data_IF_768837620186
#
_entry.id   IF_768837620186
#
_cell.length_a   1.000
_cell.length_b   1.000
_cell.length_c   1.000
_cell.angle_alpha   90.00
_cell.angle_beta   90.00
_cell.angle_gamma   90.00
#
_symmetry.space_group_name_H-M   'P 1'
#
loop_
_entity.id
_entity.type
_entity.pdbx_description
1 polymer ?
#
# COMPACT_ATOMS: atom_id res chain seq x y z
N UNK A 1 14.78 -20.38 1.79
CA UNK A 1 14.05 -18.90 1.73
C UNK A 1 13.86 -18.07 0.70
N UNK A 2 13.32 -18.48 -0.62
CA UNK A 2 13.66 -17.69 -1.73
C UNK A 2 13.48 -15.91 -1.99
N UNK A 3 14.72 -15.28 -1.64
CA UNK A 3 14.99 -14.16 -1.91
C UNK A 3 14.56 -13.75 -3.37
N UNK A 4 13.78 -13.27 -3.91
CA UNK A 4 13.18 -12.70 -5.48
C UNK A 4 14.15 -11.89 -5.49
N UNK A 5 15.02 -12.70 -6.52
CA UNK A 5 16.64 -11.77 -7.08
C UNK A 5 15.85 -10.15 -7.62
N UNK A 6 14.79 -10.19 -8.69
CA UNK A 6 14.51 -8.93 -9.08
C UNK A 6 13.89 -8.18 -7.72
N UNK A 7 13.42 -8.13 -6.53
CA UNK A 7 13.16 -7.24 -5.67
C UNK A 7 14.51 -7.16 -4.94
N UNK A 8 15.64 -8.07 -5.20
CA UNK A 8 17.38 -7.71 -4.25
C UNK A 8 17.98 -6.78 -5.20
N UNK A 9 17.79 -6.52 -6.35
CA UNK A 9 18.12 -5.89 -7.26
C UNK A 9 17.67 -4.37 -7.09
N UNK A 10 15.98 -4.12 -7.12
CA UNK A 10 15.58 -2.67 -6.29
C UNK A 10 15.87 -2.57 -5.61
N UNK A 11 16.15 -3.03 -4.23
CA UNK A 11 16.69 -2.85 -2.69
C UNK A 11 18.03 -2.15 -3.26
N UNK A 12 19.18 -2.84 -3.87
CA UNK A 12 20.16 -2.27 -4.04
C UNK A 12 20.06 -1.03 -5.19
N UNK A 13 19.44 -0.97 -5.93
CA UNK A 13 19.05 0.67 -6.26
C UNK A 13 18.75 1.78 -5.25
N UNK A 14 17.84 1.33 -4.77
CA UNK A 14 17.88 2.21 -3.64
C UNK A 14 18.48 2.19 -2.50
N UNK A 15 19.88 1.73 -2.19
CA UNK A 15 20.52 1.47 -1.44
C UNK A 15 21.84 2.65 -2.47
N UNK A 16 21.96 2.05 -3.14
CA UNK A 16 22.73 3.08 -3.76
C UNK A 16 22.42 4.55 -4.61
N UNK A 17 21.54 4.99 -4.15
CA UNK A 17 20.49 5.88 -4.57
C UNK A 17 20.96 6.71 -3.24
N UNK A 18 20.85 6.49 -2.07
CA UNK A 18 21.05 6.70 -0.45
C UNK A 18 22.36 6.79 -0.30
N UNK A 19 23.08 6.05 -0.88
CA UNK A 19 25.09 6.63 -0.87
C UNK A 19 25.08 7.49 -1.50
N UNK A 20 24.95 7.87 -2.93
CA UNK A 20 24.91 8.87 -3.71
C UNK A 20 24.37 10.01 -3.01
N UNK A 21 23.21 10.05 -2.49
CA UNK A 21 22.53 11.42 -1.34
C UNK A 21 23.89 11.36 -0.35
N UNK A 22 23.85 10.29 0.60
CA UNK A 22 24.57 11.08 1.49
C UNK A 22 26.01 11.30 0.93
N UNK A 23 26.84 10.81 0.10
CA UNK A 23 28.02 11.31 -0.66
C UNK A 23 28.06 13.14 -0.84
N UNK A 24 26.67 13.35 -1.67
CA UNK A 24 26.40 14.51 -1.88
C UNK A 24 25.94 15.55 -0.93
N UNK A 25 25.52 15.22 0.02
CA UNK A 25 25.40 15.77 1.24
C UNK A 25 26.64 16.11 2.24
N UNK A 26 27.46 15.08 2.35
CA UNK A 26 28.79 15.06 2.64
C UNK A 26 30.02 16.21 2.09
N UNK A 27 30.01 16.70 0.90
CA UNK A 27 30.15 17.58 0.00
C UNK A 27 29.46 19.21 0.30
N UNK A 28 29.02 19.46 1.34
CA UNK A 28 28.09 20.46 1.40
C UNK A 28 27.40 21.16 -0.01
N UNK A 29 26.89 20.27 -1.09
CA UNK A 29 26.29 20.53 -2.27
C UNK A 29 25.13 20.24 -2.06
N UNK A 30 24.48 21.11 -1.73
CA UNK A 30 22.64 20.06 -1.29
C UNK A 30 21.82 20.36 -3.06
N UNK A 31 22.97 20.92 -4.03
CA UNK A 31 22.12 21.17 -5.26
C UNK A 31 22.02 19.87 -6.27
N UNK A 32 23.48 18.93 -5.85
CA UNK A 32 23.63 17.79 -5.90
C UNK A 32 22.97 16.34 -5.32
N UNK A 33 22.41 17.11 -3.82
CA UNK A 33 22.05 16.24 -3.03
C UNK A 33 20.51 16.39 -3.80
N UNK A 34 20.07 17.13 -4.15
CA UNK A 34 18.87 17.00 -4.73
C UNK A 34 18.51 16.51 -5.78
N UNK A 35 19.61 16.52 -6.87
CA UNK A 35 19.79 15.91 -8.44
C UNK A 35 19.69 14.66 -7.93
N UNK A 36 20.39 14.16 -7.01
CA UNK A 36 20.72 12.92 -7.14
C UNK A 36 19.31 11.84 -5.94
N UNK A 37 19.23 12.51 -5.24
CA UNK A 37 17.46 11.93 -5.38
C UNK A 37 16.15 11.98 -5.92
N UNK A 38 16.30 12.66 -6.68
CA UNK A 38 15.03 12.99 -7.77
C UNK A 38 15.53 11.53 -8.87
N UNK A 39 16.63 11.82 -9.25
CA UNK A 39 17.36 11.00 -10.32
C UNK A 39 17.86 9.48 -9.67
N UNK A 40 17.86 9.17 -8.44
CA UNK A 40 17.88 7.74 -8.01
C UNK A 40 16.29 7.47 -7.80
N UNK A 41 15.25 8.64 -7.50
CA UNK A 41 14.01 7.95 -7.60
C UNK A 41 13.43 7.85 -8.89
N UNK A 42 13.63 8.00 -10.24
CA UNK A 42 13.46 8.09 -11.30
C UNK A 42 14.16 6.76 -11.81
N UNK A 43 15.33 6.63 -11.56
CA UNK A 43 16.12 5.52 -11.82
C UNK A 43 15.48 4.00 -11.07
N UNK A 44 14.90 4.26 -10.30
CA UNK A 44 13.92 2.69 -9.35
C UNK A 44 13.07 2.68 -9.85
N UNK A 45 11.86 4.48 -10.12
CA UNK A 45 10.55 3.60 -11.00
C UNK A 45 11.19 2.64 -13.13
N UNK A 46 11.93 3.55 -13.14
CA UNK A 46 12.43 2.57 -14.34
C UNK A 46 12.83 1.49 -13.91
N UNK A 47 13.77 1.23 -13.37
CA UNK A 47 14.08 -0.14 -12.92
C UNK A 47 12.70 -1.15 -12.12
N UNK A 48 11.56 -0.48 -11.60
CA UNK A 48 10.20 -1.18 -11.08
C UNK A 48 9.10 -1.41 -13.06
N UNK A 49 9.29 -0.62 -13.16
CA UNK A 49 8.94 -0.41 -14.67
C UNK A 49 9.34 -2.00 -15.93
N UNK A 50 11.17 -1.51 -15.75
CA UNK A 50 11.58 -2.80 -16.84
C UNK A 50 10.98 -3.91 -16.50
N UNK A 51 11.28 -4.03 -14.86
CA UNK A 51 10.93 -5.52 -14.25
C UNK A 51 9.24 -5.68 -13.76
N UNK A 52 8.52 -5.04 -14.48
CA UNK A 52 7.37 -5.77 -14.07
C UNK A 52 7.14 -6.07 -12.61
N UNK A 53 7.99 -6.00 -11.42
CA UNK A 53 7.69 -6.28 -10.15
C UNK A 53 6.55 -5.41 -8.83
N UNK A 54 5.59 -6.16 -8.75
CA UNK A 54 5.23 -5.69 -7.73
C UNK A 54 5.71 -6.19 -6.15
N UNK A 55 5.92 -4.68 -5.77
CA UNK A 55 7.01 -4.58 -4.48
C UNK A 55 5.90 -4.11 -3.33
N UNK A 56 6.05 -4.96 -2.96
CA UNK A 56 4.76 -4.20 -1.20
C UNK A 56 5.38 -3.45 -0.68
N UNK A 57 6.82 -3.14 -0.84
CA UNK A 57 7.13 -1.74 0.00
C UNK A 57 7.07 -0.30 -1.03
N UNK A 58 6.87 -0.36 -1.94
CA UNK A 58 6.28 0.70 -2.86
C UNK A 58 6.13 2.02 -1.62
N UNK A 59 5.41 1.92 -0.96
CA UNK A 59 4.57 3.29 -0.31
C UNK A 59 5.78 3.43 0.79
N UNK A 60 6.82 2.66 0.92
CA UNK A 60 7.74 3.09 2.18
C UNK A 60 8.92 3.37 1.43
N UNK A 61 9.27 2.59 -0.10
CA UNK A 61 10.25 3.75 -0.82
C UNK A 61 9.66 5.49 -0.73
N UNK A 62 8.68 5.26 -1.55
CA UNK A 62 7.99 6.96 -1.88
C UNK A 62 8.26 7.64 -0.88
N UNK A 63 7.51 7.18 0.34
CA UNK A 63 7.68 8.31 1.82
C UNK A 63 9.41 8.30 1.65
N UNK A 64 10.12 7.46 2.05
CA UNK A 64 11.56 7.78 2.23
C UNK A 64 12.28 8.24 1.44
N UNK A 65 12.21 8.12 0.08
CA UNK A 65 12.52 9.32 -1.04
C UNK A 65 12.10 10.74 -0.79
N UNK A 66 10.30 10.94 -0.42
CA UNK A 66 10.15 12.27 -0.12
C UNK A 66 10.84 12.64 1.31
N UNK A 67 10.95 12.12 2.38
CA UNK A 67 11.66 12.47 3.07
C UNK A 67 12.94 12.69 3.24
N UNK A 68 13.65 12.33 2.16
CA UNK A 68 15.16 12.73 2.07
C UNK A 68 15.19 13.63 1.40
N UNK A 69 14.34 13.82 0.16
CA UNK A 69 14.32 15.32 -0.70
C UNK A 69 13.84 16.47 -0.12
N UNK A 70 12.77 16.40 1.07
CA UNK A 70 12.50 17.32 1.97
C UNK A 70 13.70 18.12 2.74
N UNK A 71 14.36 17.10 3.57
CA UNK A 71 15.47 17.07 3.97
C UNK A 71 16.59 18.19 3.52
N UNK A 72 16.80 17.87 2.15
CA UNK A 72 17.74 18.29 1.04
C UNK A 72 17.12 19.58 1.02
N UNK A 73 16.28 19.99 0.53
CA UNK A 73 15.47 21.14 0.81
C UNK A 73 15.08 22.40 1.63
N UNK A 74 15.25 21.31 3.11
CA UNK A 74 15.26 22.41 4.23
C UNK A 74 16.12 22.42 4.44
N UNK A 75 17.52 21.98 4.44
CA UNK A 75 19.26 22.30 4.11
C UNK A 75 19.45 23.37 3.45
N UNK A 76 19.17 23.35 2.26
CA UNK A 76 19.29 24.15 0.93
C UNK A 76 18.92 25.55 1.84
N UNK A 77 17.66 25.71 2.20
CA UNK A 77 16.55 26.92 2.62
C UNK A 77 16.28 27.62 3.45
N UNK A 78 16.63 27.03 4.84
CA UNK A 78 16.44 26.88 5.88
C UNK A 78 18.01 27.62 6.54
N UNK A 79 18.81 26.76 6.54
CA UNK A 79 19.66 27.24 6.69
C UNK A 79 20.30 28.09 6.37
N UNK A 80 20.83 29.77 6.32
CA UNK A 80 21.94 30.33 6.58
C UNK A 80 23.15 30.48 6.72
N UNK A 81 24.40 30.38 6.09
CA UNK A 81 25.67 30.53 6.65
C UNK A 81 26.29 32.19 6.90
N UNK A 82 26.11 33.00 8.02
CA UNK A 82 26.83 34.27 7.94
C UNK A 82 27.99 34.29 8.02
N UNK A 83 28.60 35.41 7.38
CA UNK A 83 30.30 35.24 6.85
C UNK A 83 30.93 35.38 8.09
N UNK A 84 30.56 35.23 9.24
CA UNK A 84 31.30 35.07 10.53
C UNK A 84 31.38 33.61 11.00
N UNK A 85 30.94 32.54 10.15
CA UNK A 85 30.93 31.31 10.49
C UNK A 85 30.11 30.47 11.09
N UNK A 86 28.50 31.66 11.81
CA UNK A 86 27.55 31.20 12.53
C UNK A 86 26.36 30.69 11.58
N UNK A 87 25.94 29.92 11.81
CA UNK A 87 24.58 29.27 11.41
C UNK A 87 23.21 30.13 11.77
N UNK A 88 22.25 30.58 11.06
CA UNK A 88 21.69 31.44 11.54
C UNK A 88 19.96 30.89 10.50
N UNK A 89 18.84 30.59 11.36
CA UNK A 89 17.47 29.84 10.37
C UNK A 89 16.91 30.76 10.45
N UNK A 90 16.51 31.11 9.31
CA UNK A 90 15.48 31.77 8.93
C UNK A 90 13.96 31.25 8.80
N UNK A 91 13.05 31.67 9.93
CA UNK A 91 12.16 31.24 9.87
C UNK A 91 10.93 31.15 9.14
N UNK A 92 10.39 32.52 8.24
CA UNK A 92 10.17 32.00 6.57
C UNK A 92 10.76 31.14 5.47
N UNK A 93 11.72 31.00 5.07
CA UNK A 93 11.98 29.80 4.56
C UNK A 93 12.07 28.57 4.81
N UNK A 94 12.05 28.13 6.21
CA UNK A 94 12.16 27.27 7.24
C UNK A 94 10.56 26.43 6.94
N UNK A 95 9.59 27.56 7.08
CA UNK A 95 8.35 26.89 7.41
C UNK A 95 7.83 27.05 5.61
N UNK A 96 8.41 27.48 4.83
CA UNK A 96 8.19 26.94 3.10
C UNK A 96 8.78 25.78 2.81
N UNK A 97 9.60 25.63 2.92
CA UNK A 97 10.48 24.27 2.98
C UNK A 97 9.73 22.88 3.81
N UNK A 98 9.55 23.10 5.51
CA UNK A 98 8.57 22.26 5.85
C UNK A 98 7.29 22.40 4.57
N UNK A 99 6.51 22.75 4.25
CA UNK A 99 5.52 22.45 3.32
C UNK A 99 5.74 21.53 2.67
N UNK A 100 6.74 22.22 1.51
CA UNK A 100 7.35 21.24 0.73
C UNK A 100 7.72 19.52 1.34
N UNK A 101 8.31 19.55 2.10
CA UNK A 101 8.51 18.39 2.48
C UNK A 101 7.32 17.36 3.03
N UNK A 102 5.86 18.45 3.75
CA UNK A 102 4.67 17.50 4.12
C UNK A 102 4.56 16.81 2.70
N UNK A 103 4.13 17.83 1.78
CA UNK A 103 3.74 17.46 0.18
C UNK A 103 4.89 16.41 -0.33
N UNK A 104 5.99 16.28 0.05
CA UNK A 104 7.04 15.14 -0.90
C UNK A 104 6.45 13.94 -0.10
N UNK A 105 5.87 13.95 1.07
CA UNK A 105 5.92 12.53 1.75
C UNK A 105 4.56 12.04 1.53
N UNK A 106 3.87 13.25 1.53
CA UNK A 106 2.02 12.87 1.06
C UNK A 106 1.45 11.31 0.25
N UNK A 107 2.50 11.73 -1.16
CA UNK A 107 2.35 10.58 -2.01
C UNK A 107 2.31 9.10 -1.43
N UNK A 108 3.37 8.96 -0.94
CA UNK A 108 3.99 7.96 -0.18
C UNK A 108 3.11 7.34 0.84
N UNK A 109 2.74 8.27 1.70
CA UNK A 109 1.62 8.52 3.01
C UNK A 109 0.46 7.55 2.71
N UNK A 110 -0.30 8.56 1.53
CA UNK A 110 -1.22 8.12 1.29
C UNK A 110 -1.16 6.85 0.50
N UNK A 111 -0.40 6.05 0.12
CA UNK A 111 -0.36 4.89 -0.69
C UNK A 111 -0.30 3.77 0.44
N UNK A 112 0.36 4.33 1.45
CA UNK A 112 0.63 3.46 2.92
C UNK A 112 -0.78 3.21 3.83
N UNK A 113 -1.19 4.47 3.28
CA UNK A 113 -2.83 4.29 4.10
C UNK A 113 -4.08 3.13 3.47
N UNK A 114 -3.40 3.79 2.05
CA UNK A 114 -4.93 3.10 1.00
C UNK A 114 -4.74 1.52 0.65
N UNK A 115 -2.97 1.29 1.09
CA UNK A 115 -2.83 -0.58 1.36
C UNK A 115 -3.06 -0.98 2.88
N UNK A 116 -2.83 -0.16 4.24
CA UNK A 116 -3.44 -0.49 5.25
C UNK A 116 -4.58 -0.90 5.47
N UNK A 117 -5.22 0.06 4.73
CA UNK A 117 -7.12 0.03 4.87
C UNK A 117 -7.66 -1.48 4.05
N UNK A 118 -7.07 -1.99 3.71
CA UNK A 118 -7.34 -3.01 2.73
C UNK A 118 -7.05 -4.44 3.72
N UNK A 119 -8.54 -5.17 3.94
CA UNK A 119 -8.59 -5.98 5.54
C UNK A 119 -7.72 -7.10 5.39
N UNK A 120 -7.17 -7.38 6.35
CA UNK A 120 -6.39 -8.61 6.19
C UNK A 120 -7.40 -10.22 6.29
N UNK A 121 -7.42 -11.16 5.42
CA UNK A 121 -7.71 -11.84 5.83
C UNK A 121 -7.12 -12.95 6.53
N UNK A 122 -7.03 -12.74 7.83
CA UNK A 122 -6.50 -14.03 9.22
C UNK A 122 -6.88 -15.41 8.99
N UNK A 123 -6.20 -15.61 8.33
CA UNK A 123 -6.35 -17.27 7.91
C UNK A 123 -5.65 -18.33 8.75
N UNK A 124 -5.96 -18.83 9.83
CA UNK A 124 -5.45 -19.43 11.23
C UNK A 124 -5.02 -21.03 10.76
N UNK A 125 -4.23 -21.57 10.81
CA UNK A 125 -4.36 -23.09 11.03
C UNK A 125 -3.76 -23.39 12.12
N UNK A 126 -4.56 -24.13 12.58
CA UNK A 126 -4.12 -25.55 13.77
C UNK A 126 -5.43 -26.44 14.05
N UNK A 127 -5.38 -27.42 13.18
CA UNK A 127 -5.70 -28.60 14.38
C UNK A 127 -4.87 -29.47 13.56
N UNK A 128 -4.23 -30.47 14.54
CA UNK A 128 -3.34 -31.25 13.42
C UNK A 128 -3.96 -32.56 13.55
N UNK A 129 -3.98 -33.79 13.15
CA UNK A 129 -5.14 -34.69 13.41
C UNK A 129 -3.96 -36.15 13.65
N UNK A 130 -4.50 -36.33 14.70
CA UNK A 130 -3.20 -37.71 15.24
C UNK A 130 -3.94 -38.74 14.75
N UNK A 131 -2.49 -39.52 15.00
CA UNK A 131 -2.34 -40.97 13.66
C UNK A 131 -1.84 -42.10 14.81
N UNK A 132 -3.06 -43.57 14.48
CA UNK A 132 -2.73 -44.61 15.21
C UNK A 132 -3.32 -45.34 13.68
N UNK A 133 -2.40 -46.95 13.82
CA UNK A 133 -2.75 -47.72 12.43
C UNK A 133 -3.49 -49.25 13.17
N UNK A 134 -3.17 -50.10 12.22
CA UNK A 134 -4.27 -50.24 11.15
C UNK A 134 -5.26 -51.69 10.96
N UNK A 135 -6.09 -51.96 10.20
CA UNK A 135 -7.27 -52.76 9.52
C UNK A 135 -7.55 -54.00 10.72
N UNK A 136 -9.12 -55.05 10.62
CA UNK A 136 -9.35 -55.33 8.71
C UNK A 136 -10.50 -55.50 8.86
N UNK A 137 -11.22 -55.25 7.88
CA UNK A 137 -12.92 -55.07 7.45
C UNK A 137 -13.55 -56.75 7.39
N UNK A 138 -14.79 -56.99 7.26
CA UNK A 138 -15.53 -56.56 6.37
C UNK A 138 -17.13 -56.48 6.58
N UNK A 139 -17.68 -55.55 5.22
CA UNK A 139 -19.41 -55.45 4.67
C UNK A 139 -20.13 -55.86 5.42
N UNK A 140 -20.76 -54.41 5.48
CA UNK A 140 -22.64 -54.35 4.73
C UNK A 140 -23.29 -52.60 4.76
N UNK A 141 -24.18 -52.47 3.87
CA UNK A 141 -24.48 -51.39 3.31
C UNK A 141 -25.20 -50.24 3.94
N UNK A 142 -25.30 -49.27 3.12
CA UNK A 142 -26.70 -48.35 3.44
C UNK A 142 -26.81 -47.00 4.60
N UNK A 143 -26.66 -45.67 3.64
CA UNK A 143 -27.08 -44.99 2.96
C UNK A 143 -26.37 -43.64 3.32
N UNK A 144 -26.59 -42.91 1.90
CA UNK A 144 -26.64 -41.18 2.05
C UNK A 144 -24.92 -40.72 1.74
N UNK A 145 -24.81 -39.69 1.07
CA UNK A 145 -24.23 -38.73 0.56
C UNK A 145 -22.95 -38.26 0.64
N UNK A 146 -22.39 -38.74 -0.44
CA UNK A 146 -21.25 -38.25 -1.26
C UNK A 146 -21.98 -37.43 -2.41
N UNK A 147 -21.75 -36.24 -1.85
CA UNK A 147 -20.97 -35.15 -3.07
C UNK A 147 -20.31 -33.91 -2.51
N UNK A 148 -19.33 -33.99 -1.82
CA UNK A 148 -18.79 -32.31 -1.21
C UNK A 148 -18.83 -31.61 -2.80
N UNK A 149 -20.20 -30.58 -2.92
CA UNK A 149 -19.80 -29.57 -3.97
C UNK A 149 -19.62 -28.00 -3.20
N UNK A 150 -18.06 -27.91 -4.01
CA UNK A 150 -17.85 -26.80 -3.32
C UNK A 150 -18.04 -25.06 -3.96
N UNK A 151 -18.80 -23.96 -3.68
CA UNK A 151 -19.00 -23.31 -4.45
C UNK A 151 -18.48 -22.30 -3.16
N UNK A 152 -17.58 -21.67 -3.02
CA UNK A 152 -17.32 -20.15 -3.71
C UNK A 152 -17.93 -19.34 -3.99
N UNK A 153 -19.04 -19.03 -3.48
CA UNK A 153 -20.31 -17.64 -4.19
C UNK A 153 -19.56 -16.47 -3.59
N UNK A 154 -18.33 -15.95 -4.01
CA UNK A 154 -17.69 -14.76 -4.26
C UNK A 154 -17.20 -14.24 -5.41
N UNK A 155 -17.76 -14.28 -6.95
CA UNK A 155 -16.96 -14.31 -8.03
C UNK A 155 -18.09 -12.24 -8.14
N UNK A 156 -17.02 -11.67 -8.19
CA UNK A 156 -17.95 -9.95 -8.53
C UNK A 156 -17.82 -10.28 -9.82
N UNK A 157 -17.45 -11.08 -10.98
CA UNK A 157 -17.28 -11.00 -12.30
C UNK A 157 -18.78 -11.78 -12.64
N UNK A 158 -19.63 -12.44 -12.26
CA UNK A 158 -21.14 -13.19 -12.43
C UNK A 158 -22.24 -12.58 -12.00
N UNK A 159 -22.39 -11.31 -11.34
CA UNK A 159 -23.74 -10.87 -10.62
C UNK A 159 -24.02 -10.33 -11.79
N UNK A 160 -25.13 -10.30 -13.07
CA UNK A 160 -25.57 -10.11 -13.85
C UNK A 160 -26.44 -10.12 -13.37
N UNK A 161 -27.24 -9.41 -12.39
CA UNK A 161 -28.64 -9.27 -11.84
C UNK A 161 -29.34 -9.11 -12.70
N UNK A 162 -30.11 -10.22 -13.37
CA UNK A 162 -31.52 -10.32 -14.59
C UNK A 162 -32.77 -8.97 -13.89
N UNK A 163 -33.02 -8.22 -14.54
CA UNK A 163 -33.86 -6.98 -13.64
C UNK A 163 -35.14 -7.47 -14.41
N UNK A 164 -35.68 -8.11 -12.75
CA UNK A 164 -36.98 -8.68 -12.64
C UNK A 164 -37.31 -7.59 -12.42
N UNK A 165 -38.86 -6.59 -13.47
CA UNK A 165 -39.36 -5.77 -13.21
C UNK A 165 -40.52 -5.33 -12.16
N UNK A 166 -40.60 -7.07 -11.75
CA UNK A 166 -41.97 -6.80 -10.92
C UNK A 166 -41.28 -7.08 -9.29
N UNK A 167 -39.83 -7.10 -8.57
CA UNK A 167 -39.45 -7.36 -7.89
C UNK A 167 -39.25 -6.24 -7.56
N UNK A 168 -39.01 -4.78 -8.68
CA UNK A 168 -38.72 -3.48 -8.34
C UNK A 168 -40.14 -2.82 -8.24
N UNK A 169 -41.19 -3.03 -8.57
CA UNK A 169 -42.48 -2.82 -8.00
C UNK A 169 -42.89 -3.02 -6.61
N UNK A 170 -42.18 -4.58 -6.45
CA UNK A 170 -43.04 -4.70 -4.87
C UNK A 170 -41.91 -3.54 -4.27
N UNK A 171 -40.75 -3.41 -4.43
CA UNK A 171 -40.09 -2.69 -3.68
C UNK A 171 -40.87 -1.33 -3.00
N UNK A 172 -41.07 -0.79 -4.65
CA UNK A 172 -41.39 0.84 -4.04
C UNK A 172 -42.81 1.16 -3.99
N UNK A 173 -43.62 -0.49 -3.56
CA UNK A 173 -45.28 -0.83 -3.09
C UNK A 173 -45.02 -0.40 -1.59
N UNK A 174 -43.78 -1.17 -0.99
CA UNK A 174 -43.57 -1.38 0.12
C UNK A 174 -43.25 -0.04 0.63
N UNK A 175 -42.44 0.53 0.11
CA UNK A 175 -42.21 2.23 0.13
C UNK A 175 -43.41 2.99 0.23
N UNK A 176 -44.18 2.91 -0.78
CA UNK A 176 -45.62 4.09 -0.69
C UNK A 176 -46.24 3.55 0.43
N UNK A 177 -46.56 2.23 0.78
CA UNK A 177 -47.12 1.91 2.11
C UNK A 177 -46.93 2.50 3.30
N UNK A 178 -45.53 2.23 3.39
CA UNK A 178 -44.54 3.18 4.43
C UNK A 178 -44.99 4.04 4.85
N UNK A 179 -45.04 4.99 4.30
CA UNK A 179 -45.13 6.75 4.06
C UNK A 179 -46.50 7.43 4.78
N UNK A 180 -47.36 6.57 4.66
CA UNK A 180 -48.69 7.48 5.39
C UNK A 180 -49.40 6.97 6.37
N UNK A 181 -48.44 6.53 7.62
CA UNK A 181 -48.63 6.41 9.04
C UNK A 181 -48.03 7.80 9.98
N UNK A 182 -47.48 9.13 9.38
CA UNK A 182 -47.01 10.08 10.20
C UNK A 182 -47.48 11.50 10.03
N UNK A 183 -48.83 11.26 9.60
CA UNK A 183 -49.60 12.57 9.82
C UNK A 183 -50.87 12.34 10.65
N UNK A 184 -50.55 12.69 11.84
CA UNK A 184 -51.92 12.83 13.10
C UNK A 184 -51.29 12.30 14.42
N UNK A 185 -50.68 13.73 14.98
CA UNK A 185 -51.26 14.42 16.22
C UNK A 185 -49.92 15.24 16.97
#
# INVERSE_FOLDING_TARGET
MNINVNSFISAIVVLLALVGFVGAVALGEFRLALISVVGGLLVWFACLSVMKIKVNSLPIVVTLFGFLAGTVVFLDQAIEQDMWGGYHVIPEPALFSFVIWFLAMTPGAFLFYWKSAQPQVVSSPSVVPLEVPPAPQPVEPVEVGVERDNTNMWMPEEYEVEYDPEMFEAYLEAYEDGGEEYEGE
#
